data_IF_347475068131
#
_entry.id   IF_347475068131
#
_cell.length_a   1.000
_cell.length_b   1.000
_cell.length_c   1.000
_cell.angle_alpha   90.00
_cell.angle_beta   90.00
_cell.angle_gamma   90.00
#
_symmetry.space_group_name_H-M   'P 1'
#
loop_
_entity.id
_entity.type
_entity.pdbx_description
1 polymer ?
#
# COMPACT_ATOMS: atom_id res chain seq x y z
N UNK A 1 12.12 10.83 28.13
CA UNK A 1 10.78 11.24 27.25
C UNK A 1 11.16 11.17 25.96
N UNK A 2 9.78 10.93 25.00
CA UNK A 2 9.58 11.10 23.59
C UNK A 2 8.21 11.95 23.12
N UNK A 3 8.34 12.76 22.80
CA UNK A 3 7.08 13.38 22.49
C UNK A 3 6.84 13.76 20.92
N UNK A 4 5.91 12.88 20.32
CA UNK A 4 5.02 12.96 19.03
C UNK A 4 4.21 14.18 18.38
N UNK A 5 4.18 14.95 17.60
CA UNK A 5 3.85 16.55 17.37
C UNK A 5 3.44 15.81 16.39
N UNK A 6 2.10 16.15 16.13
CA UNK A 6 0.97 16.28 14.88
C UNK A 6 -0.32 17.12 14.39
N UNK A 7 -0.39 17.68 13.58
CA UNK A 7 -0.98 18.76 13.04
C UNK A 7 -2.33 18.16 13.11
N UNK A 8 -2.84 16.99 12.45
CA UNK A 8 -3.77 16.02 12.53
C UNK A 8 -4.70 15.95 13.69
N UNK A 9 -5.98 15.52 13.87
CA UNK A 9 -6.58 15.16 15.22
C UNK A 9 -5.94 13.41 15.53
N UNK A 10 -6.09 13.39 16.65
CA UNK A 10 -5.82 11.60 16.96
C UNK A 10 -7.20 10.98 16.33
N UNK A 11 -6.44 9.32 15.78
CA UNK A 11 -8.00 8.47 15.27
C UNK A 11 -8.20 7.79 16.00
N UNK A 12 -7.53 7.64 17.60
CA UNK A 12 -8.19 6.56 18.08
C UNK A 12 -9.49 6.36 18.40
N UNK A 13 -10.40 4.88 17.82
CA UNK A 13 -11.48 4.22 17.14
C UNK A 13 -12.07 5.42 16.61
N UNK A 14 -12.05 6.22 15.63
CA UNK A 14 -12.34 6.67 14.69
C UNK A 14 -12.92 5.89 13.98
N UNK A 15 -14.50 5.81 13.82
CA UNK A 15 -15.29 4.87 12.92
C UNK A 15 -14.95 4.91 10.87
N UNK A 16 -14.56 5.95 10.99
CA UNK A 16 -14.35 6.59 9.43
C UNK A 16 -12.96 6.11 8.79
N UNK A 17 -12.43 6.08 10.06
CA UNK A 17 -10.77 5.22 9.93
C UNK A 17 -10.33 3.78 10.28
N UNK A 18 -11.33 3.52 11.22
CA UNK A 18 -11.27 1.76 11.74
C UNK A 18 -12.40 0.88 11.18
N UNK A 19 -12.82 1.19 10.26
CA UNK A 19 -13.83 0.89 9.19
C UNK A 19 -13.04 0.86 7.80
N UNK A 20 -12.51 -0.21 7.03
CA UNK A 20 -11.91 -0.10 5.90
C UNK A 20 -12.77 0.63 4.61
N UNK A 21 -13.99 0.40 4.73
CA UNK A 21 -15.24 0.42 3.69
C UNK A 21 -15.19 1.42 3.90
N UNK A 22 -14.90 2.78 4.55
CA UNK A 22 -14.96 3.95 4.61
C UNK A 22 -14.28 4.96 3.79
N UNK A 23 -13.10 4.38 3.45
CA UNK A 23 -11.97 4.83 2.94
C UNK A 23 -11.89 6.45 2.08
N UNK A 24 -12.94 5.79 0.96
CA UNK A 24 -13.36 6.93 0.08
C UNK A 24 -14.13 8.05 0.86
N UNK A 25 -14.63 8.37 2.00
CA UNK A 25 -14.71 9.46 2.86
C UNK A 25 -13.85 10.17 3.29
N UNK A 26 -12.57 10.19 2.89
CA UNK A 26 -11.47 10.90 3.43
C UNK A 26 -10.79 11.65 2.09
N UNK A 27 -11.85 11.03 0.69
CA UNK A 27 -11.06 11.75 0.16
C UNK A 27 -12.12 13.36 -0.89
N UNK A 28 -13.49 13.35 0.17
CA UNK A 28 -14.34 14.23 0.12
C UNK A 28 -14.04 15.46 0.23
N UNK A 29 -14.28 16.50 -0.30
CA UNK A 29 -13.35 17.91 0.02
C UNK A 29 -13.69 18.49 1.14
N UNK A 30 -15.02 17.67 1.68
CA UNK A 30 -15.43 18.43 3.00
C UNK A 30 -14.44 17.18 4.12
N UNK A 31 -13.87 15.90 4.04
CA UNK A 31 -12.77 15.37 4.97
C UNK A 31 -12.29 16.42 5.59
N UNK A 32 -11.79 15.77 7.02
CA UNK A 32 -10.87 16.85 7.98
C UNK A 32 -9.63 16.21 8.18
N UNK A 33 -9.85 14.35 7.32
CA UNK A 33 -8.49 13.58 7.76
C UNK A 33 -7.65 13.74 6.48
N UNK A 34 -7.80 14.17 5.77
CA UNK A 34 -7.13 15.11 4.28
C UNK A 34 -6.52 16.30 3.99
N UNK A 35 -5.33 16.70 4.00
CA UNK A 35 -5.21 17.88 3.42
C UNK A 35 -5.07 17.57 1.40
N UNK A 36 -5.99 18.76 1.14
CA UNK A 36 -6.08 19.25 -0.21
C UNK A 36 -4.71 20.48 -0.66
N UNK A 37 -3.63 20.04 -1.26
CA UNK A 37 -3.24 20.75 -2.11
C UNK A 37 -3.09 21.30 -3.37
N UNK A 38 -3.39 22.69 -3.50
CA UNK A 38 -3.56 22.58 -4.55
C UNK A 38 -2.14 23.32 -5.84
N UNK A 39 -1.87 22.60 -6.77
CA UNK A 39 -0.65 22.70 -7.57
C UNK A 39 -1.24 24.74 -8.42
N UNK A 40 0.43 25.18 -8.95
CA UNK A 40 -0.05 25.86 -9.96
C UNK A 40 -0.66 25.79 -10.83
N UNK A 41 -1.17 26.33 -12.08
CA UNK A 41 -2.01 26.04 -13.13
C UNK A 41 -0.59 25.26 -14.08
N UNK A 42 -0.95 24.51 -15.02
CA UNK A 42 0.23 23.60 -15.44
C UNK A 42 -0.06 23.49 -17.10
N UNK A 43 0.77 23.68 -17.78
CA UNK A 43 0.45 23.77 -19.33
C UNK A 43 0.07 22.09 -19.77
N UNK A 44 1.07 21.36 -19.19
CA UNK A 44 1.27 19.83 -19.90
C UNK A 44 -0.14 19.40 -19.11
N UNK A 45 -1.03 19.68 -18.25
CA UNK A 45 -2.76 20.01 -17.83
C UNK A 45 -3.24 20.54 -18.15
N UNK A 46 -3.05 21.39 -19.57
CA UNK A 46 -4.12 21.86 -19.84
C UNK A 46 -4.47 23.11 -19.43
N UNK A 47 -4.04 23.57 -18.40
CA UNK A 47 -3.59 24.88 -17.63
C UNK A 47 -4.79 24.23 -16.16
N UNK A 48 -5.07 23.51 -16.29
CA UNK A 48 -5.70 22.91 -14.72
C UNK A 48 -4.55 22.76 -13.52
N UNK A 49 -5.13 22.98 -12.41
CA UNK A 49 -4.55 23.22 -10.98
C UNK A 49 -4.74 21.65 -10.57
N UNK A 50 -3.64 20.75 -10.40
CA UNK A 50 -3.90 19.59 -9.75
C UNK A 50 -4.42 19.71 -8.42
N UNK A 51 -5.17 18.90 -7.71
CA UNK A 51 -5.06 18.50 -5.89
C UNK A 51 -4.42 17.56 -6.22
N UNK A 52 -3.64 17.80 -5.20
CA UNK A 52 -2.78 16.62 -3.83
C UNK A 52 -3.19 16.43 -3.02
N UNK A 53 -4.15 15.45 -2.76
CA UNK A 53 -4.59 15.22 -1.28
C UNK A 53 -3.00 14.50 -0.83
N UNK A 54 -3.53 14.28 0.48
CA UNK A 54 -1.93 14.23 1.70
C UNK A 54 -2.84 13.65 3.26
N UNK A 55 -2.61 12.63 3.94
CA UNK A 55 -3.16 12.42 4.99
C UNK A 55 -3.22 14.11 6.13
N UNK A 56 -4.05 13.88 6.72
CA UNK A 56 -4.02 15.28 7.77
C UNK A 56 -4.73 14.97 9.20
N UNK A 57 -4.15 13.39 9.74
CA UNK A 57 -4.42 12.90 10.64
C UNK A 57 -3.32 11.60 11.28
N UNK A 58 -3.24 12.09 12.72
CA UNK A 58 -2.34 11.15 13.26
C UNK A 58 -2.47 9.24 12.30
N UNK A 59 -1.08 9.10 12.58
CA UNK A 59 -0.83 7.46 11.42
C UNK A 59 -0.68 8.22 9.60
N UNK A 60 -0.83 9.82 9.65
CA UNK A 60 -1.20 10.01 7.96
C UNK A 60 -1.61 9.20 6.70
N UNK A 61 -0.87 8.96 6.06
CA UNK A 61 -1.41 8.25 4.69
C UNK A 61 -2.31 6.85 5.34
N UNK A 62 -1.55 6.28 6.45
CA UNK A 62 -2.25 4.76 6.90
C UNK A 62 -3.18 4.92 7.08
N UNK A 63 -3.45 5.75 7.85
CA UNK A 63 -5.32 6.16 8.47
C UNK A 63 -6.20 6.34 7.20
N UNK A 64 -5.71 6.65 5.91
CA UNK A 64 -6.74 7.64 4.82
C UNK A 64 -6.61 6.94 3.51
N UNK A 65 -5.54 5.16 3.14
CA UNK A 65 -5.18 5.13 2.38
C UNK A 65 -6.32 4.39 1.62
N UNK A 66 -5.78 3.24 0.20
CA UNK A 66 -6.65 2.57 0.02
C UNK A 66 -6.47 1.07 0.47
N UNK A 67 -5.74 0.93 1.38
CA UNK A 67 -5.28 -0.50 1.95
C UNK A 67 -4.56 -1.17 1.16
N UNK A 68 -3.95 -0.94 0.12
CA UNK A 68 -3.11 -2.02 -1.06
C UNK A 68 -1.87 -2.62 -0.13
N UNK A 69 -1.94 -3.39 0.00
CA UNK A 69 -0.21 -4.07 0.10
C UNK A 69 0.68 -4.18 -0.80
N UNK A 70 1.50 -3.28 -1.21
CA UNK A 70 2.48 -3.38 -2.05
C UNK A 70 3.67 -3.36 -1.72
N UNK A 71 5.13 -3.88 -2.25
CA UNK A 71 6.43 -3.72 -1.61
C UNK A 71 6.96 -3.27 -3.03
N UNK A 72 7.71 -2.44 -3.04
CA UNK A 72 9.02 -2.53 -4.08
C UNK A 72 9.63 -3.35 -4.33
N UNK A 73 10.36 -3.22 -5.82
CA UNK A 73 11.32 -4.67 -6.16
C UNK A 73 12.22 -4.36 -5.46
N UNK A 74 13.07 -5.48 -5.88
CA UNK A 74 14.57 -5.67 -4.93
C UNK A 74 15.56 -4.19 -5.69
N UNK A 75 15.12 -4.12 -6.88
CA UNK A 75 15.89 -3.63 -7.62
C UNK A 75 15.66 -2.10 -7.53
N UNK A 76 14.47 -1.58 -7.03
CA UNK A 76 14.41 0.18 -6.55
C UNK A 76 15.09 0.34 -5.38
N UNK A 77 15.15 -0.44 -4.72
CA UNK A 77 16.16 -0.26 -3.37
C UNK A 77 17.56 -0.20 -3.75
N UNK A 78 18.37 -0.98 -4.23
CA UNK A 78 19.27 -1.32 -5.13
C UNK A 78 19.90 -0.40 -6.14
N UNK A 79 19.25 0.58 -6.50
CA UNK A 79 19.20 1.24 -7.29
C UNK A 79 19.58 2.72 -6.65
N UNK A 80 19.33 2.92 -5.45
CA UNK A 80 19.84 3.90 -4.19
C UNK A 80 21.35 4.21 -4.25
N UNK A 81 22.27 2.91 -4.75
CA UNK A 81 23.65 2.91 -4.61
C UNK A 81 23.82 3.41 -3.50
N UNK A 82 23.29 3.24 -1.78
CA UNK A 82 23.54 3.52 -0.65
C UNK A 82 23.50 2.39 0.36
N UNK A 83 24.82 2.66 1.00
CA UNK A 83 25.12 1.25 1.88
C UNK A 83 24.49 0.93 2.91
N UNK A 84 23.65 -0.34 2.69
CA UNK A 84 22.92 -0.63 4.13
C UNK A 84 21.02 0.23 3.77
N UNK A 85 21.02 0.24 2.16
CA UNK A 85 19.78 0.49 1.59
C UNK A 85 19.34 -0.38 0.20
N UNK A 86 20.64 -1.16 -0.01
CA UNK A 86 20.28 -2.46 -0.80
C UNK A 86 18.94 -3.58 0.11
N UNK A 87 18.34 -4.19 -1.14
CA UNK A 87 16.79 -4.82 -0.91
C UNK A 87 17.60 -6.17 0.39
N UNK A 88 18.86 -6.71 0.43
CA UNK A 88 19.45 -7.58 1.23
C UNK A 88 19.53 -7.13 2.21
N UNK A 89 19.97 -5.89 2.34
CA UNK A 89 20.19 -5.09 3.65
C UNK A 89 18.64 -4.45 4.29
N UNK A 90 17.29 -4.50 3.42
CA UNK A 90 16.01 -3.98 4.05
C UNK A 90 15.33 -4.95 4.05
N UNK A 91 15.94 -6.65 3.44
CA UNK A 91 14.74 -7.42 3.79
C UNK A 91 14.23 -8.17 5.15
N UNK A 92 15.33 -8.00 6.13
CA UNK A 92 14.85 -8.60 7.75
C UNK A 92 14.21 -7.23 8.08
N UNK A 93 14.32 -5.87 8.04
CA UNK A 93 13.26 -4.66 8.25
C UNK A 93 12.02 -4.63 7.93
N UNK A 94 11.84 -5.01 6.21
CA UNK A 94 10.29 -5.41 5.98
C UNK A 94 9.64 -6.82 6.45
N UNK A 95 10.71 -8.16 6.56
CA UNK A 95 10.24 -8.89 7.72
C UNK A 95 10.03 -8.46 8.99
N UNK A 96 10.42 -7.71 9.97
CA UNK A 96 10.03 -7.00 11.27
C UNK A 96 8.65 -6.15 11.21
N UNK A 97 8.55 -5.66 9.99
CA UNK A 97 7.55 -4.65 9.89
C UNK A 97 6.21 -5.54 10.31
N UNK A 98 6.07 -6.50 9.54
CA UNK A 98 4.78 -7.30 9.02
C UNK A 98 4.07 -8.57 10.01
N UNK A 99 2.94 -8.71 10.28
CA UNK A 99 2.76 -10.42 9.62
C UNK A 99 1.60 -10.42 8.68
N UNK A 100 2.47 -11.71 8.13
CA UNK A 100 1.30 -11.78 6.70
C UNK A 100 0.55 -13.23 6.94
N UNK A 101 -0.70 -12.81 6.20
CA UNK A 101 -1.79 -13.74 6.78
C UNK A 101 -1.73 -14.59 5.60
N UNK A 102 -1.30 -14.94 4.58
CA UNK A 102 -0.61 -15.57 3.31
C UNK A 102 -0.72 -17.09 3.24
N UNK A 103 -2.00 -17.38 2.89
CA UNK A 103 -1.42 -19.08 2.80
C UNK A 103 -1.43 -19.48 1.38
N UNK A 104 -1.64 -18.97 -0.17
CA UNK A 104 -1.45 -19.18 -1.20
C UNK A 104 -0.67 -19.96 -1.26
N UNK A 105 -0.09 -21.27 -1.76
CA UNK A 105 0.58 -22.00 -2.27
C UNK A 105 1.65 -21.40 -3.05
N UNK A 106 3.17 -21.84 -2.81
CA UNK A 106 4.37 -21.12 -3.35
C UNK A 106 5.08 -19.53 -2.82
N UNK A 107 3.85 -18.79 -1.84
CA UNK A 107 4.47 -17.95 -1.25
C UNK A 107 5.61 -18.56 -0.50
N UNK A 108 6.80 -17.44 -0.80
CA UNK A 108 8.13 -17.59 0.37
C UNK A 108 7.90 -17.16 1.50
N UNK A 109 7.64 -18.08 2.52
CA UNK A 109 7.38 -17.78 4.10
C UNK A 109 8.70 -16.61 4.29
N UNK A 110 9.92 -17.08 4.01
CA UNK A 110 11.18 -17.07 4.33
C UNK A 110 11.31 -15.23 3.87
N UNK A 111 10.46 -14.47 2.75
CA UNK A 111 10.45 -13.01 2.63
C UNK A 111 9.65 -12.31 3.02
N UNK A 112 8.95 -13.17 4.07
CA UNK A 112 7.62 -12.32 4.91
C UNK A 112 7.93 -12.39 6.53
N UNK A 113 7.21 -11.52 7.06
CA UNK A 113 7.16 -11.52 8.73
C UNK A 113 6.05 -11.68 9.14
N UNK A 114 5.91 -12.34 10.30
CA UNK A 114 4.85 -13.44 11.04
C UNK A 114 4.79 -12.86 11.83
N UNK A 115 5.60 -11.79 13.08
CA UNK A 115 5.46 -11.17 14.46
C UNK A 115 5.46 -9.77 14.46
N UNK A 116 5.31 -8.88 13.27
CA UNK A 116 5.35 -7.62 12.99
C UNK A 116 4.36 -6.93 13.77
N UNK A 117 3.91 -5.58 13.79
CA UNK A 117 2.91 -5.10 14.34
C UNK A 117 1.48 -5.20 13.29
N UNK A 118 2.25 -5.13 11.66
CA UNK A 118 1.46 -4.51 10.43
C UNK A 118 0.85 -6.21 10.37
N UNK A 119 -0.41 -6.34 9.92
CA UNK A 119 -1.15 -7.19 9.75
C UNK A 119 -1.46 -7.04 8.78
N UNK A 120 -1.64 -8.03 7.39
CA UNK A 120 -1.33 -8.32 6.27
C UNK A 120 -1.88 -9.21 5.94
N UNK A 121 -3.39 -9.10 4.61
CA UNK A 121 -4.42 -10.13 4.94
C UNK A 121 -5.62 -10.00 3.78
N UNK A 122 -5.95 -10.88 3.30
CA UNK A 122 -6.74 -10.66 2.00
C UNK A 122 -8.24 -9.80 2.65
N UNK A 123 -8.33 -9.93 3.48
CA UNK A 123 -9.64 -9.29 4.03
C UNK A 123 -10.26 -10.15 4.61
N UNK A 124 -11.74 -10.02 5.15
CA UNK A 124 -13.14 -10.53 5.31
C UNK A 124 -13.63 -10.44 4.11
N UNK A 125 -13.56 -9.81 2.99
CA UNK A 125 -14.16 -10.27 1.75
C UNK A 125 -13.47 -10.10 0.85
N UNK A 126 -13.48 -10.68 -0.58
CA UNK A 126 -12.69 -10.61 -1.54
C UNK A 126 -13.76 -11.42 -2.81
N UNK A 127 -13.59 -10.60 -3.45
CA UNK A 127 -14.88 -11.30 -5.09
C UNK A 127 -13.84 -11.53 -5.67
N UNK A 128 -13.87 -13.10 -6.01
CA UNK A 128 -13.31 -14.09 -6.65
C UNK A 128 -13.51 -14.04 -7.88
N UNK A 129 -15.22 -13.56 -8.15
CA UNK A 129 -15.54 -13.42 -9.92
C UNK A 129 -14.36 -12.34 -10.65
N UNK A 130 -14.39 -11.15 -9.95
CA UNK A 130 -13.69 -10.36 -10.44
C UNK A 130 -12.16 -10.20 -10.45
N UNK A 131 -11.74 -10.88 -9.46
CA UNK A 131 -10.29 -10.91 -9.61
C UNK A 131 -9.95 -12.25 -10.51
N UNK A 132 -10.60 -13.27 -11.15
CA UNK A 132 -10.53 -14.36 -12.13
C UNK A 132 -10.72 -13.66 -13.22
N UNK A 133 -11.34 -12.77 -13.54
CA UNK A 133 -12.06 -12.06 -14.91
C UNK A 133 -10.55 -11.25 -14.89
N UNK A 134 -10.07 -10.40 -14.15
CA UNK A 134 -9.15 -9.57 -14.43
C UNK A 134 -7.90 -10.07 -14.75
N UNK A 135 -7.21 -11.67 -13.72
CA UNK A 135 -6.17 -12.42 -14.30
C UNK A 135 -6.60 -13.29 -15.83
N UNK A 136 -7.71 -14.01 -15.68
CA UNK A 136 -8.11 -14.02 -17.56
C UNK A 136 -8.08 -13.38 -18.36
N UNK A 137 -8.35 -11.64 -18.16
CA UNK A 137 -7.99 -10.82 -19.04
C UNK A 137 -6.31 -10.75 -19.43
N UNK A 138 -5.85 -10.27 -18.39
CA UNK A 138 -4.16 -10.19 -18.04
C UNK A 138 -3.71 -11.74 -19.36
N UNK A 139 -4.17 -12.71 -18.51
CA UNK A 139 -3.63 -13.85 -19.68
C UNK A 139 -3.66 -13.74 -20.78
N UNK A 140 -4.75 -13.34 -21.34
CA UNK A 140 -5.51 -13.04 -22.89
C UNK A 140 -4.43 -12.12 -23.39
N UNK A 141 -3.56 -11.19 -22.71
CA UNK A 141 -2.87 -10.05 -23.55
C UNK A 141 -1.37 -10.42 -22.95
N UNK A 142 -1.00 -11.80 -22.68
CA UNK A 142 0.52 -12.56 -22.82
C UNK A 142 0.75 -12.62 -21.41
N UNK A 143 0.08 -11.17 -20.19
CA UNK A 143 0.51 -11.34 -18.77
C UNK A 143 0.64 -12.46 -18.15
N UNK A 144 1.72 -12.78 -16.90
CA UNK A 144 2.06 -13.74 -16.30
C UNK A 144 1.11 -13.68 -14.84
N UNK A 145 0.34 -14.75 -14.34
CA UNK A 145 -0.27 -14.72 -13.12
C UNK A 145 1.30 -14.92 -12.10
N UNK A 146 1.64 -14.30 -11.58
CA UNK A 146 2.47 -14.45 -10.54
C UNK A 146 1.97 -14.45 -8.89
N UNK A 147 2.39 -15.72 -8.26
CA UNK A 147 1.55 -16.14 -6.67
C UNK A 147 1.65 -14.50 -5.84
N UNK A 148 3.06 -14.31 -5.84
CA UNK A 148 3.48 -13.27 -4.66
C UNK A 148 4.20 -12.15 -5.69
N UNK A 149 3.65 -11.04 -6.13
CA UNK A 149 4.37 -10.22 -6.95
C UNK A 149 5.20 -9.28 -5.35
N UNK A 150 5.28 -9.44 -3.92
CA UNK A 150 5.56 -8.08 -2.76
C UNK A 150 6.79 -9.29 -2.43
N UNK A 151 7.45 -10.06 -2.94
CA UNK A 151 8.76 -10.53 -2.64
C UNK A 151 10.43 -10.44 -3.04
N UNK A 152 10.04 -9.00 -3.49
CA UNK A 152 11.36 -8.16 -4.00
C UNK A 152 11.94 -8.73 -5.10
N UNK A 153 11.14 -9.80 -5.65
CA UNK A 153 12.60 -10.48 -6.76
C UNK A 153 11.56 -10.74 -8.10
N UNK A 154 10.49 -11.05 -7.86
CA UNK A 154 9.00 -10.99 -9.16
C UNK A 154 8.57 -10.04 -9.56
N UNK A 155 8.62 -9.51 -11.12
CA UNK A 155 8.46 -8.16 -11.46
C UNK A 155 7.82 -8.83 -12.71
N UNK A 156 6.79 -7.85 -12.91
CA UNK A 156 6.62 -7.46 -14.44
C UNK A 156 4.96 -8.60 -14.61
N UNK A 157 3.94 -8.60 -13.84
CA UNK A 157 2.98 -9.52 -13.64
C UNK A 157 1.26 -9.37 -13.20
N UNK A 158 0.81 -9.88 -12.77
CA UNK A 158 -0.54 -9.65 -12.35
C UNK A 158 -0.80 -10.92 -10.97
N UNK A 159 -0.95 -10.18 -9.64
CA UNK A 159 -0.60 -11.06 -8.71
C UNK A 159 -2.25 -10.21 -7.65
N UNK A 160 -3.20 -12.04 -6.97
CA UNK A 160 -4.34 -11.24 -5.80
C UNK A 160 -3.69 -10.20 -5.25
N UNK A 161 -4.14 -9.32 -4.72
CA UNK A 161 -3.60 -8.25 -3.74
C UNK A 161 -4.08 -8.99 -2.44
N UNK A 162 -3.72 -8.47 -1.49
CA UNK A 162 -3.51 -8.42 -0.01
C UNK A 162 -3.80 -7.35 0.72
N UNK A 163 -4.28 -6.50 1.53
CA UNK A 163 -4.51 -5.38 2.03
C UNK A 163 -3.65 -5.44 3.49
#
# INVERSE_FOLDING_TARGET
SILVVEQGANNLNDPTIVTPAAYPSHMQPTSKNALFYKSNREEALNGREAVVPAGGVLGGGSSVNFMMYTRAQGCDYDSWNTEGWDAKSLLPFARKLETYHSESPGVNKELHGHDGPINISSGTYVSNTTQDDIIEAAKATGEQEVVDLQDFNAANGFSRWLR
#
